data_IF_761316742054
#
_entry.id   IF_761316742054
#
_cell.length_a   1.000
_cell.length_b   1.000
_cell.length_c   1.000
_cell.angle_alpha   90.00
_cell.angle_beta   90.00
_cell.angle_gamma   90.00
#
_symmetry.space_group_name_H-M   'P 1'
#
loop_
_entity.id
_entity.type
_entity.pdbx_description
1 polymer ?
#
# COMPACT_ATOMS: atom_id res chain seq x y z
N UNK A 1 -37.64 -50.62 -14.78
CA UNK A 1 -38.02 -49.72 -13.85
C UNK A 1 -35.98 -49.05 -13.62
N UNK A 2 -36.47 -47.80 -14.14
CA UNK A 2 -34.63 -47.62 -14.40
C UNK A 2 -35.17 -45.96 -13.32
N UNK A 3 -33.57 -46.23 -12.67
CA UNK A 3 -33.86 -44.69 -11.80
C UNK A 3 -32.41 -44.20 -12.00
N UNK A 4 -31.81 -43.11 -12.57
CA UNK A 4 -31.23 -42.59 -12.47
C UNK A 4 -31.06 -41.32 -11.63
N UNK A 5 -29.52 -41.72 -10.83
CA UNK A 5 -29.16 -40.72 -9.77
C UNK A 5 -28.53 -40.31 -10.04
N UNK A 6 -28.90 -38.66 -10.86
CA UNK A 6 -28.34 -37.48 -10.37
C UNK A 6 -26.72 -36.73 -10.23
N UNK A 7 -25.94 -36.90 -11.30
CA UNK A 7 -24.72 -36.26 -11.40
C UNK A 7 -24.56 -34.76 -10.98
N UNK A 8 -23.66 -34.60 -9.74
CA UNK A 8 -23.77 -33.07 -8.61
C UNK A 8 -22.63 -32.19 -9.96
N UNK A 9 -23.06 -31.13 -10.41
CA UNK A 9 -22.38 -30.23 -11.43
C UNK A 9 -21.01 -29.60 -10.20
N UNK A 10 -20.50 -30.23 -10.64
CA UNK A 10 -18.87 -29.69 -9.84
C UNK A 10 -18.31 -28.28 -10.73
N UNK A 11 -18.90 -28.05 -11.54
CA UNK A 11 -18.39 -26.67 -12.75
C UNK A 11 -18.71 -25.74 -12.20
N UNK A 12 -19.62 -25.58 -11.64
CA UNK A 12 -19.99 -23.80 -11.38
C UNK A 12 -19.22 -23.45 -10.40
N UNK A 13 -18.96 -24.39 -9.68
CA UNK A 13 -18.10 -24.08 -8.05
C UNK A 13 -16.86 -22.96 -8.55
N UNK A 14 -15.81 -23.86 -9.34
CA UNK A 14 -14.56 -23.57 -10.13
C UNK A 14 -14.56 -22.19 -10.69
N UNK A 15 -15.73 -21.86 -11.84
CA UNK A 15 -16.00 -20.49 -12.28
C UNK A 15 -16.08 -19.38 -11.80
N UNK A 16 -16.54 -19.38 -10.02
CA UNK A 16 -16.56 -18.44 -9.60
C UNK A 16 -15.19 -18.12 -8.55
N UNK A 17 -14.74 -19.54 -8.61
CA UNK A 17 -13.05 -19.03 -7.76
C UNK A 17 -12.65 -18.05 -9.16
N UNK A 18 -12.39 -18.74 -10.05
CA UNK A 18 -11.43 -17.95 -11.16
C UNK A 18 -12.12 -16.31 -11.65
N UNK A 19 -13.23 -15.95 -11.39
CA UNK A 19 -13.87 -14.82 -11.87
C UNK A 19 -13.72 -13.63 -10.51
N UNK A 20 -13.09 -14.88 -9.22
CA UNK A 20 -12.96 -13.08 -8.20
C UNK A 20 -11.27 -13.18 -8.29
N UNK A 21 -10.65 -14.62 -8.56
CA UNK A 21 -8.80 -13.94 -9.00
C UNK A 21 -8.41 -12.94 -9.94
N UNK A 22 -9.09 -13.26 -10.84
CA UNK A 22 -8.90 -12.02 -12.13
C UNK A 22 -9.17 -10.45 -11.88
N UNK A 23 -10.13 -10.11 -10.59
CA UNK A 23 -10.23 -9.03 -10.36
C UNK A 23 -9.61 -8.37 -9.59
N UNK A 24 -8.96 -9.24 -8.61
CA UNK A 24 -7.52 -8.77 -8.06
C UNK A 24 -6.13 -8.86 -8.58
N UNK A 25 -5.88 -9.88 -9.49
CA UNK A 25 -4.27 -9.63 -10.31
C UNK A 25 -4.29 -7.81 -10.42
N UNK A 26 -5.07 -7.38 -11.48
CA UNK A 26 -4.99 -6.13 -12.06
C UNK A 26 -4.49 -4.59 -11.37
N UNK A 27 -4.19 -4.97 -10.21
CA UNK A 27 -4.33 -3.88 -9.41
C UNK A 27 -2.93 -3.70 -8.01
N UNK A 28 -2.25 -4.71 -8.14
CA UNK A 28 -1.16 -4.79 -7.23
C UNK A 28 -0.29 -4.00 -7.33
N UNK A 29 0.01 -3.95 -6.44
CA UNK A 29 1.36 -2.42 -6.30
C UNK A 29 2.81 -3.74 -6.02
N UNK A 30 3.06 -4.71 -7.19
CA UNK A 30 4.09 -5.63 -7.57
C UNK A 30 5.25 -4.66 -7.00
N UNK A 31 6.05 -3.45 -7.13
CA UNK A 31 6.85 -2.79 -7.06
C UNK A 31 7.16 -2.46 -5.42
N UNK A 32 6.14 -2.27 -4.84
CA UNK A 32 5.90 -1.88 -3.28
C UNK A 32 5.99 -3.09 -2.85
N UNK A 33 6.08 -4.15 -3.12
CA UNK A 33 5.92 -5.80 -2.46
C UNK A 33 7.32 -6.19 -2.61
N UNK A 34 8.62 -5.62 -3.67
CA UNK A 34 9.69 -6.41 -3.55
C UNK A 34 10.31 -6.01 -2.22
N UNK A 35 11.19 -7.56 -2.33
CA UNK A 35 11.62 -8.17 -1.69
C UNK A 35 12.93 -7.65 -0.45
N UNK A 36 13.70 -6.23 -1.49
CA UNK A 36 14.30 -5.53 -1.02
C UNK A 36 14.01 -3.96 -1.17
N UNK A 37 14.20 -3.60 0.14
CA UNK A 37 13.84 -1.72 -0.02
C UNK A 37 14.71 -1.18 -1.00
N UNK A 38 14.11 0.11 -2.05
CA UNK A 38 14.97 0.81 -2.58
C UNK A 38 15.93 1.19 -2.09
N UNK A 39 17.46 1.24 -2.92
CA UNK A 39 18.61 1.90 -2.19
C UNK A 39 19.24 1.44 -0.19
N UNK A 40 19.00 0.00 -0.60
CA UNK A 40 19.27 -0.42 1.02
C UNK A 40 19.54 -1.88 0.87
N UNK A 41 19.66 -2.55 2.02
CA UNK A 41 20.13 -4.09 2.25
C UNK A 41 18.45 -4.63 2.72
N UNK A 42 17.66 -3.68 3.31
CA UNK A 42 16.69 -4.13 3.84
C UNK A 42 15.86 -4.88 3.67
N UNK A 43 15.56 -6.01 4.10
CA UNK A 43 14.79 -7.18 3.58
C UNK A 43 13.51 -7.28 4.06
N UNK A 44 12.23 -7.07 2.78
CA UNK A 44 10.86 -6.66 3.53
C UNK A 44 10.63 -8.59 3.74
N UNK A 45 9.87 -8.48 4.94
CA UNK A 45 8.98 -10.19 4.90
C UNK A 45 7.75 -9.92 3.39
N UNK A 46 8.15 -11.18 3.06
CA UNK A 46 7.80 -11.88 1.65
C UNK A 46 6.05 -11.78 2.22
N UNK A 47 5.41 -10.89 0.71
CA UNK A 47 3.71 -11.14 1.10
C UNK A 47 3.26 -11.90 -0.26
N UNK A 48 2.89 -13.33 0.16
CA UNK A 48 2.30 -13.85 -1.28
C UNK A 48 1.23 -12.80 -2.00
N UNK A 49 0.97 -13.10 -3.26
CA UNK A 49 0.22 -12.04 -4.08
C UNK A 49 -1.42 -12.35 -3.39
N UNK A 50 -1.87 -13.13 -2.99
CA UNK A 50 -3.24 -13.84 -2.19
C UNK A 50 -3.57 -13.11 -0.89
N UNK A 51 -2.10 -13.21 -0.44
CA UNK A 51 -2.06 -12.31 0.92
C UNK A 51 -2.25 -10.96 1.04
N UNK A 52 -1.91 -10.16 -0.13
CA UNK A 52 -1.98 -8.61 0.11
C UNK A 52 -3.20 -7.86 0.73
N UNK A 53 -4.41 -8.37 -0.06
CA UNK A 53 -5.59 -7.68 0.58
C UNK A 53 -5.57 -7.60 2.22
N UNK A 54 -5.45 -6.49 2.77
CA UNK A 54 -5.78 -6.49 4.09
C UNK A 54 -7.38 -7.18 4.86
N UNK A 55 -7.89 -6.98 4.02
CA UNK A 55 -9.24 -7.94 4.33
C UNK A 55 -9.32 -9.53 4.83
N UNK A 56 -8.28 -10.48 4.19
CA UNK A 56 -7.75 -11.72 4.12
C UNK A 56 -6.60 -11.91 5.80
N UNK A 57 -7.60 -12.58 6.19
CA UNK A 57 -6.05 -13.15 7.26
C UNK A 57 -5.15 -13.60 6.72
N UNK A 58 -3.98 -13.25 7.74
CA UNK A 58 -2.39 -13.44 7.71
C UNK A 58 -1.65 -13.31 9.25
N UNK A 59 -2.23 -13.80 9.94
CA UNK A 59 -1.71 -14.15 11.42
C UNK A 59 -0.25 -14.03 11.13
N UNK A 60 0.32 -14.50 10.79
CA UNK A 60 1.71 -15.26 10.00
C UNK A 60 2.92 -13.50 9.78
N UNK A 61 1.76 -12.54 9.00
CA UNK A 61 2.45 -11.17 9.08
C UNK A 61 3.21 -10.53 10.26
N UNK A 62 4.42 -10.42 9.37
CA UNK A 62 5.50 -10.20 10.35
C UNK A 62 6.57 -8.95 9.71
N UNK A 63 5.63 -8.01 9.33
CA UNK A 63 6.27 -7.00 8.19
C UNK A 63 7.94 -6.27 8.80
N UNK A 64 8.81 -6.00 8.51
CA UNK A 64 9.66 -5.67 8.66
C UNK A 64 9.58 -3.92 9.61
N UNK A 65 10.25 -3.64 10.53
CA UNK A 65 9.94 -2.40 11.14
C UNK A 65 11.39 -1.42 10.28
N UNK A 66 10.91 -0.49 9.49
CA UNK A 66 11.64 0.17 8.92
C UNK A 66 11.63 1.44 8.49
N UNK A 67 12.50 2.72 9.40
CA UNK A 67 12.62 4.24 8.63
C UNK A 67 14.05 4.23 8.62
N UNK A 68 14.01 4.92 7.23
CA UNK A 68 15.75 5.30 7.21
C UNK A 68 15.84 6.60 8.32
N UNK A 69 17.44 6.70 8.80
CA UNK A 69 18.00 7.41 9.92
C UNK A 69 17.80 9.11 9.11
N UNK A 70 17.92 9.30 7.80
CA UNK A 70 17.76 10.62 7.30
C UNK A 70 16.11 10.98 7.65
N UNK A 71 14.66 10.79 7.41
CA UNK A 71 13.82 10.38 7.81
C UNK A 71 13.76 10.73 9.62
N UNK A 72 14.31 9.82 10.44
CA UNK A 72 14.85 9.66 11.94
C UNK A 72 15.19 10.69 12.06
N UNK A 73 16.28 11.69 11.71
CA UNK A 73 16.80 13.01 11.84
C UNK A 73 16.08 13.93 11.81
N UNK A 74 14.34 14.03 11.38
CA UNK A 74 14.05 14.75 11.75
C UNK A 74 13.98 15.84 10.53
N UNK A 75 14.41 16.33 9.02
CA UNK A 75 14.80 16.75 8.39
C UNK A 75 13.05 17.51 8.20
N UNK A 76 13.21 18.88 7.83
CA UNK A 76 11.92 20.30 7.84
C UNK A 76 11.15 19.74 7.25
N UNK A 77 11.02 18.48 6.07
CA UNK A 77 10.17 17.68 5.17
C UNK A 77 9.52 16.54 5.56
N UNK A 78 10.32 15.74 6.53
CA UNK A 78 9.74 14.75 7.67
C UNK A 78 8.84 15.00 8.75
N UNK A 79 7.90 14.04 9.02
CA UNK A 79 7.04 13.70 10.30
C UNK A 79 7.76 13.64 11.55
N UNK A 80 7.64 13.67 12.59
CA UNK A 80 7.93 13.00 13.90
C UNK A 80 7.59 11.40 13.98
N UNK A 81 8.59 10.62 14.01
CA UNK A 81 7.77 9.25 14.51
C UNK A 81 6.58 9.41 15.23
N UNK A 82 5.66 8.92 15.09
CA UNK A 82 4.49 8.23 15.95
C UNK A 82 4.32 6.95 16.81
N UNK A 83 4.59 5.91 16.61
CA UNK A 83 4.91 4.94 17.56
C UNK A 83 5.62 4.71 18.50
N UNK A 84 6.47 5.30 18.41
CA UNK A 84 7.30 4.90 19.66
C UNK A 84 7.70 6.31 20.46
N UNK A 85 7.19 7.18 20.71
CA UNK A 85 7.11 8.59 21.56
C UNK A 85 5.68 9.64 21.77
N UNK A 86 5.59 9.64 22.40
CA UNK A 86 4.87 10.70 22.51
C UNK A 86 5.14 12.13 21.38
N UNK A 87 4.53 12.78 20.37
CA UNK A 87 4.33 13.53 20.05
C UNK A 87 3.04 14.71 20.38
N UNK A 88 4.02 16.13 20.69
CA UNK A 88 2.95 17.20 20.77
C UNK A 88 1.91 17.19 19.90
N UNK A 89 1.45 17.17 19.17
CA UNK A 89 0.44 17.25 18.13
C UNK A 89 0.58 15.93 16.97
N UNK A 90 -0.74 15.19 17.31
CA UNK A 90 -0.87 13.84 16.02
C UNK A 90 -1.23 14.56 14.61
N UNK A 91 -0.88 13.85 13.63
CA UNK A 91 -0.61 14.79 12.31
C UNK A 91 -2.40 14.39 12.41
N UNK A 92 -3.05 14.86 11.47
CA UNK A 92 -4.77 14.96 10.90
C UNK A 92 -4.67 14.23 9.81
N UNK A 93 -4.71 12.95 9.75
CA UNK A 93 -4.89 12.29 8.47
C UNK A 93 -6.09 12.20 7.78
N UNK A 94 -6.06 12.07 6.61
CA UNK A 94 -7.44 12.21 5.74
C UNK A 94 -7.82 14.21 6.03
N UNK A 95 -7.51 14.47 5.92
CA UNK A 95 -7.67 15.82 6.00
C UNK A 95 -6.18 16.92 5.52
N UNK A 96 -6.36 18.37 4.86
CA UNK A 96 -5.44 19.01 5.40
C UNK A 96 -5.29 19.77 6.97
N UNK A 97 -4.02 18.83 7.00
CA UNK A 97 -3.21 19.17 8.50
C UNK A 97 -3.03 20.72 8.73
N UNK A 98 -3.32 21.30 9.01
CA UNK A 98 -2.80 22.92 9.45
C UNK A 98 -1.94 22.73 10.63
N UNK A 99 -1.75 21.67 11.31
CA UNK A 99 -0.48 22.09 12.16
C UNK A 99 1.28 21.20 11.63
N UNK A 100 1.04 20.99 10.33
CA UNK A 100 2.44 20.48 10.08
C UNK A 100 1.68 20.95 8.36
N UNK A 101 0.90 22.00 8.27
CA UNK A 101 1.00 22.63 6.96
C UNK A 101 0.98 21.17 5.61
N UNK A 102 0.24 20.25 5.87
CA UNK A 102 0.23 19.01 5.10
C UNK A 102 -0.66 19.25 4.12
N UNK A 103 -1.31 18.28 3.23
CA UNK A 103 -2.06 17.58 2.72
C UNK A 103 -1.94 16.20 2.96
N UNK A 104 -2.67 15.73 3.66
CA UNK A 104 -2.86 14.00 4.02
C UNK A 104 -4.01 13.41 3.16
N UNK A 105 -5.09 14.44 2.88
CA UNK A 105 -5.71 13.47 1.81
C UNK A 105 -5.53 12.47 0.75
N UNK A 106 -5.72 11.77 0.54
CA UNK A 106 -5.42 10.66 -0.54
C UNK A 106 -6.24 10.82 -1.80
N UNK A 107 -5.77 10.65 -2.69
CA UNK A 107 -6.32 10.53 -3.95
C UNK A 107 -7.30 9.53 -4.52
N UNK A 108 -6.75 8.14 -3.61
CA UNK A 108 -7.95 7.06 -4.29
C UNK A 108 -9.04 7.18 -3.06
N UNK A 109 -8.63 8.68 -2.12
CA UNK A 109 -10.46 8.45 -0.99
C UNK A 109 -9.90 7.75 0.66
N UNK A 110 -10.37 8.21 1.34
CA UNK A 110 -10.06 7.50 2.50
C UNK A 110 -9.30 6.58 2.80
N UNK A 111 -7.69 6.41 3.61
CA UNK A 111 -7.65 5.38 4.39
C UNK A 111 -7.63 5.19 5.40
N UNK A 112 -7.34 4.00 6.12
CA UNK A 112 -7.55 3.25 7.37
C UNK A 112 -6.61 3.99 8.46
N UNK A 113 -6.69 4.49 9.51
CA UNK A 113 -5.98 4.51 10.77
C UNK A 113 -5.52 3.65 11.34
N UNK A 114 -5.10 2.61 11.71
CA UNK A 114 -4.81 1.70 12.88
C UNK A 114 -3.78 1.57 13.26
N UNK A 115 -4.53 2.15 15.24
CA UNK A 115 -3.24 2.43 15.93
C UNK A 115 -2.38 3.81 15.66
N UNK A 116 -3.28 4.82 15.08
CA UNK A 116 -2.69 5.79 14.79
C UNK A 116 -1.76 6.13 14.18
N UNK A 117 -1.54 5.25 13.02
CA UNK A 117 -0.49 4.98 11.88
C UNK A 117 -1.83 4.88 10.57
N UNK A 118 -1.32 5.68 9.32
CA UNK A 118 -2.25 5.14 7.83
C UNK A 118 -1.70 3.77 7.98
N UNK A 119 -2.92 2.96 7.37
CA UNK A 119 -2.74 1.94 6.50
C UNK A 119 -2.37 2.11 5.07
N UNK A 120 -1.57 1.26 4.47
CA UNK A 120 -2.05 1.31 2.93
C UNK A 120 -2.69 0.98 2.08
N UNK A 121 -3.69 2.33 1.69
CA UNK A 121 -5.11 1.78 0.77
C UNK A 121 -5.04 0.65 -0.26
N UNK A 122 -3.65 0.20 -0.69
CA UNK A 122 -3.88 -0.59 -1.88
C UNK A 122 -3.69 -2.13 -0.68
N UNK A 123 -2.73 -2.89 0.46
CA UNK A 123 -2.60 -3.16 0.25
C UNK A 123 -1.34 -3.18 1.57
N UNK A 124 -1.10 -5.15 2.22
CA UNK A 124 0.28 -5.14 2.25
C UNK A 124 1.26 -5.27 1.80
N UNK A 125 2.49 -4.77 1.82
CA UNK A 125 3.90 -4.38 1.59
C UNK A 125 4.99 -4.96 2.12
N UNK A 126 5.10 -5.99 3.60
CA UNK A 126 6.17 -6.70 4.18
C UNK A 126 6.49 -5.62 4.71
N UNK A 127 6.17 -4.53 4.95
CA UNK A 127 7.43 -3.71 5.34
C UNK A 127 6.28 -2.48 6.44
N UNK A 128 6.52 -2.11 7.81
CA UNK A 128 5.71 -0.93 8.41
C UNK A 128 6.68 0.17 8.75
N UNK A 129 7.02 1.28 8.79
CA UNK A 129 7.34 2.60 8.94
C UNK A 129 7.40 3.09 7.74
N UNK A 130 7.99 4.76 7.12
CA UNK A 130 8.21 4.80 6.51
C UNK A 130 9.21 4.89 5.48
N UNK A 131 9.91 4.01 5.88
CA UNK A 131 11.16 3.59 5.00
C UNK A 131 12.10 4.98 4.10
N UNK A 132 12.14 5.68 3.23
CA UNK A 132 12.24 6.77 2.65
C UNK A 132 11.77 8.12 2.52
N UNK A 133 10.27 7.74 2.92
CA UNK A 133 9.52 8.65 2.74
C UNK A 133 9.35 9.28 3.96
N UNK A 134 8.73 10.95 3.61
CA UNK A 134 9.17 11.62 4.63
C UNK A 134 7.41 11.76 5.65
N UNK A 135 6.66 11.56 5.06
CA UNK A 135 5.06 11.39 5.68
C UNK A 135 4.33 10.75 5.94
N UNK A 136 3.91 10.22 6.76
CA UNK A 136 2.98 9.41 7.17
C UNK A 136 1.93 9.49 6.28
N UNK A 137 1.52 8.02 5.78
CA UNK A 137 0.16 8.62 4.62
C UNK A 137 0.75 8.59 3.68
N UNK A 138 0.02 9.27 2.96
CA UNK A 138 0.34 9.89 1.54
C UNK A 138 1.34 10.73 1.46
N UNK A 139 2.78 10.89 0.01
CA UNK A 139 3.85 11.72 -0.05
C UNK A 139 3.35 11.80 -1.69
N UNK A 140 2.51 13.53 -1.70
CA UNK A 140 2.17 13.75 -2.83
C UNK A 140 3.07 14.16 -3.99
N UNK A 141 3.08 13.77 -5.10
CA UNK A 141 4.02 13.92 -6.21
C UNK A 141 3.62 14.73 -7.03
N UNK A 142 4.16 15.73 -8.67
CA UNK A 142 3.35 15.61 -9.52
C UNK A 142 4.71 15.59 -10.56
N UNK A 143 3.72 15.00 -11.83
CA UNK A 143 4.86 14.39 -12.92
C UNK A 143 3.93 15.32 -14.03
N UNK A 144 4.68 16.78 -14.21
CA UNK A 144 4.44 17.68 -15.47
C UNK A 144 5.07 17.00 -16.70
N UNK A 145 4.04 16.97 -17.53
CA UNK A 145 4.50 16.01 -19.53
C UNK A 145 4.25 16.97 -20.06
N UNK A 146 5.78 17.88 -20.72
CA UNK A 146 5.49 18.57 -21.06
C UNK A 146 5.54 17.86 -22.75
N UNK A 147 4.50 17.94 -23.94
CA UNK A 147 4.56 17.65 -25.28
C UNK A 147 4.51 18.53 -26.66
N UNK A 148 5.41 18.09 -27.18
CA UNK A 148 5.56 18.86 -28.47
C UNK A 148 5.56 18.48 -29.93
N UNK A 149 4.45 18.59 -30.92
CA UNK A 149 4.42 17.64 -31.99
C UNK A 149 5.84 17.99 -32.81
N UNK A 150 6.65 16.92 -33.73
CA UNK A 150 7.76 16.22 -33.92
C UNK A 150 6.96 16.52 -35.75
N UNK A 151 8.24 17.90 -36.04
CA UNK A 151 8.34 18.44 -37.33
C UNK A 151 8.79 17.58 -38.18
N UNK A 152 8.37 17.25 -39.35
CA UNK A 152 8.87 16.34 -40.35
C UNK A 152 9.29 17.13 -41.61
N UNK A 153 10.85 17.13 -41.49
CA UNK A 153 11.74 17.32 -42.51
C UNK A 153 10.98 17.08 -43.99
N UNK A 154 10.63 18.00 -44.87
CA UNK A 154 10.50 17.00 -46.48
C UNK A 154 11.76 17.23 -47.09
#
# INVERSE_FOLDING_TARGET
MLHLSVLCPLSEKVFCIAKTVNVCLKNMHTKACSLTYPGTDVKRFAVPLELVDWKLAFPEYKPVDYTSEKVLSLPAWADPEIRKGSVKVLPKFNALDAAYNTDRTSLLGQYPVIQGVPRNPIGRTGMIGRGLLGRWGPNHAADPVVTRYTLKQL
#
